data_IF_757763389361
#
_entry.id   IF_757763389361
#
_cell.length_a   1.000
_cell.length_b   1.000
_cell.length_c   1.000
_cell.angle_alpha   90.00
_cell.angle_beta   90.00
_cell.angle_gamma   90.00
#
_symmetry.space_group_name_H-M   'P 1'
#
loop_
_entity.id
_entity.type
_entity.pdbx_description
1 polymer ?
#
# COMPACT_ATOMS: atom_id res chain seq x y z
N UNK A 1 -11.31 9.62 -18.35
CA UNK A 1 -11.43 8.85 -17.28
C UNK A 1 -10.12 8.03 -16.58
N UNK A 2 -10.20 8.39 -15.53
CA UNK A 2 -8.85 7.95 -15.04
C UNK A 2 -9.60 6.90 -13.75
N UNK A 3 -8.41 5.84 -13.23
CA UNK A 3 -8.80 4.53 -12.46
C UNK A 3 -7.86 4.90 -11.02
N UNK A 4 -8.59 5.33 -10.24
CA UNK A 4 -8.02 5.88 -8.53
C UNK A 4 -7.47 4.17 -8.02
N UNK A 5 -6.73 4.11 -7.65
CA UNK A 5 -6.10 2.62 -6.95
C UNK A 5 -5.37 2.96 -5.59
N UNK A 6 -6.32 2.82 -4.36
CA UNK A 6 -5.85 2.38 -3.17
C UNK A 6 -5.21 0.95 -2.83
N UNK A 7 -3.92 1.36 -2.54
CA UNK A 7 -3.44 0.51 -1.75
C UNK A 7 -2.60 0.66 -0.30
N UNK A 8 -3.83 -0.17 0.60
CA UNK A 8 -3.32 -0.40 1.91
C UNK A 8 -2.54 -1.49 2.31
N UNK A 9 -1.26 -0.88 2.92
CA UNK A 9 -0.11 -2.09 3.14
C UNK A 9 0.07 -2.10 4.73
N UNK A 10 -0.03 -3.17 5.23
CA UNK A 10 0.20 -2.94 6.77
C UNK A 10 1.53 -3.34 6.83
N UNK A 11 2.33 -2.44 7.85
CA UNK A 11 3.36 -3.07 8.73
C UNK A 11 3.68 -4.19 9.51
N UNK A 12 3.07 -4.84 9.59
CA UNK A 12 3.56 -6.49 10.23
C UNK A 12 4.31 -6.88 9.72
N UNK A 13 5.13 -7.67 10.12
CA UNK A 13 6.36 -8.76 9.05
C UNK A 13 5.62 -9.90 8.83
N UNK A 14 5.39 -10.20 8.28
CA UNK A 14 4.44 -11.98 7.61
C UNK A 14 5.17 -13.08 8.75
N UNK A 15 6.16 -13.15 8.53
CA UNK A 15 7.10 -13.87 9.64
C UNK A 15 7.00 -13.70 11.19
N UNK A 16 6.91 -12.67 11.27
CA UNK A 16 7.64 -12.20 12.94
C UNK A 16 6.37 -11.70 13.34
N UNK A 17 5.12 -11.16 12.87
CA UNK A 17 3.64 -10.58 13.13
C UNK A 17 4.21 -9.37 13.38
N UNK A 18 5.28 -8.73 13.57
CA UNK A 18 5.91 -7.31 14.72
C UNK A 18 5.98 -6.44 13.42
N UNK A 19 6.10 -5.31 13.79
CA UNK A 19 6.57 -4.21 12.86
C UNK A 19 8.06 -4.04 13.15
N UNK A 20 8.45 -4.07 12.00
CA UNK A 20 10.15 -4.71 11.61
C UNK A 20 10.62 -3.41 10.94
N UNK A 21 9.96 -2.79 10.14
CA UNK A 21 10.43 -1.30 9.77
C UNK A 21 9.12 -0.12 10.53
N UNK A 22 10.10 1.04 11.11
CA UNK A 22 9.15 2.15 11.43
C UNK A 22 8.67 2.62 10.16
N UNK A 23 7.43 3.46 11.18
CA UNK A 23 6.51 3.82 9.60
C UNK A 23 7.01 5.27 8.86
N UNK A 24 7.81 5.70 9.37
CA UNK A 24 8.73 6.98 8.38
C UNK A 24 9.92 6.17 7.23
N UNK A 25 10.33 4.96 7.95
CA UNK A 25 11.14 4.42 6.77
C UNK A 25 10.09 3.61 5.51
N UNK A 26 9.49 2.94 6.36
CA UNK A 26 8.53 2.38 4.98
C UNK A 26 8.03 3.80 4.37
N UNK A 27 7.37 4.55 4.64
CA UNK A 27 6.70 5.74 4.13
C UNK A 27 8.05 5.83 2.69
N UNK A 28 9.12 6.21 3.39
CA UNK A 28 10.49 6.44 2.60
C UNK A 28 10.55 5.62 1.48
N UNK A 29 10.61 4.29 1.91
CA UNK A 29 10.73 3.05 0.95
C UNK A 29 9.76 3.03 -0.13
N UNK A 30 8.35 2.92 0.17
CA UNK A 30 7.30 3.39 -0.62
C UNK A 30 7.85 4.33 -1.60
N UNK A 31 8.07 5.54 -1.29
CA UNK A 31 8.11 6.71 -1.72
C UNK A 31 9.32 6.65 -3.42
N UNK A 32 10.10 6.01 -2.53
CA UNK A 32 11.75 5.77 -3.62
C UNK A 32 11.54 4.79 -4.04
N UNK A 33 11.02 3.09 -4.17
CA UNK A 33 10.14 2.74 -5.18
C UNK A 33 9.34 2.82 -6.53
N UNK A 34 8.46 3.66 -5.75
CA UNK A 34 7.27 3.95 -6.74
C UNK A 34 8.08 5.41 -7.70
N UNK A 35 9.00 6.21 -7.38
CA UNK A 35 9.18 7.31 -7.82
C UNK A 35 10.55 6.70 -8.79
N UNK A 36 11.59 6.02 -8.32
CA UNK A 36 12.53 5.56 -8.96
C UNK A 36 12.75 4.50 -10.08
N UNK A 37 11.87 3.42 -9.22
CA UNK A 37 11.62 2.27 -10.11
C UNK A 37 10.18 2.32 -10.45
N UNK A 38 9.28 3.20 -11.03
CA UNK A 38 7.70 2.99 -11.86
C UNK A 38 7.73 3.96 -12.03
N UNK A 39 8.51 5.01 -11.78
CA UNK A 39 8.12 6.55 -12.21
C UNK A 39 6.85 6.88 -12.36
N UNK A 40 6.30 6.73 -10.80
CA UNK A 40 5.47 7.51 -10.50
C UNK A 40 6.06 8.55 -9.54
N UNK A 41 5.32 9.92 -10.04
CA UNK A 41 5.40 11.05 -9.95
C UNK A 41 4.63 11.93 -8.69
N UNK A 42 3.41 11.52 -8.47
CA UNK A 42 2.67 12.07 -7.64
C UNK A 42 1.69 10.86 -7.26
N UNK A 43 1.64 10.89 -5.74
CA UNK A 43 0.49 10.07 -4.98
C UNK A 43 0.54 10.43 -3.90
N UNK A 44 -0.38 9.69 -2.79
CA UNK A 44 -0.58 10.61 -1.60
C UNK A 44 -0.52 9.15 -0.53
N UNK A 45 0.01 9.67 0.90
CA UNK A 45 0.16 8.27 1.19
C UNK A 45 -0.40 8.75 2.65
N UNK A 46 -1.25 7.83 3.33
CA UNK A 46 -1.37 8.11 4.76
C UNK A 46 -1.47 7.09 5.56
N UNK A 47 -1.32 7.51 6.86
CA UNK A 47 -1.19 6.50 8.11
C UNK A 47 -2.39 6.11 8.35
N UNK A 48 -2.32 5.04 8.63
CA UNK A 48 -3.77 4.68 9.16
C UNK A 48 -3.71 3.20 10.08
N UNK A 49 -4.46 2.45 10.39
CA UNK A 49 -4.57 1.10 11.15
C UNK A 49 -5.32 0.42 10.44
N UNK A 50 -5.10 -0.87 10.50
CA UNK A 50 -5.95 -2.06 10.07
C UNK A 50 -6.33 -2.59 11.03
N UNK A 51 -7.30 -3.28 11.32
CA UNK A 51 -8.05 -3.76 12.45
C UNK A 51 -8.89 -5.32 12.17
N UNK A 52 -8.43 -6.21 12.65
CA UNK A 52 -8.73 -7.47 12.13
C UNK A 52 -8.61 -8.19 13.73
N UNK A 53 -9.75 -9.11 13.47
CA UNK A 53 -10.02 -10.13 14.34
C UNK A 53 -9.26 -11.27 13.86
N UNK A 54 -7.87 -12.66 14.71
CA UNK A 54 -7.40 -13.51 14.58
C UNK A 54 -8.16 -14.65 14.99
N UNK A 55 -8.28 -15.18 14.12
CA UNK A 55 -9.30 -16.48 14.10
C UNK A 55 -8.68 -17.40 14.85
N UNK A 56 -7.34 -17.79 15.32
CA UNK A 56 -6.93 -18.63 16.04
C UNK A 56 -7.40 -18.32 17.65
N UNK A 57 -7.27 -16.64 18.00
CA UNK A 57 -7.18 -16.41 19.64
C UNK A 57 -8.83 -15.39 19.72
N UNK A 58 -9.22 -15.23 18.92
CA UNK A 58 -9.78 -14.32 19.08
C UNK A 58 -9.90 -12.96 19.40
N UNK A 59 -7.98 -12.64 19.29
CA UNK A 59 -7.68 -11.10 19.76
C UNK A 59 -7.92 -10.30 18.71
N UNK A 60 -8.28 -9.25 19.00
CA UNK A 60 -8.35 -7.84 18.18
C UNK A 60 -6.73 -7.33 17.79
N UNK A 61 -6.74 -7.42 16.67
CA UNK A 61 -5.21 -6.81 15.83
C UNK A 61 -5.31 -5.66 15.05
N UNK A 62 -4.78 -4.14 16.17
CA UNK A 62 -4.37 -3.40 15.13
C UNK A 62 -3.00 -2.96 14.67
N UNK A 63 -2.97 -3.12 13.50
CA UNK A 63 -1.57 -3.19 12.66
C UNK A 63 -1.42 -1.82 12.02
N UNK A 64 -0.48 -1.25 12.25
CA UNK A 64 -0.12 0.03 11.25
C UNK A 64 0.09 -0.11 9.99
N UNK A 65 -0.74 1.27 9.59
CA UNK A 65 -0.53 0.94 8.19
C UNK A 65 -0.84 2.07 7.28
N UNK A 66 -0.39 1.79 6.12
CA UNK A 66 -0.37 3.25 5.12
C UNK A 66 -0.90 3.24 3.73
N UNK A 67 -2.11 3.82 3.59
CA UNK A 67 -2.63 3.57 2.18
C UNK A 67 -1.90 4.71 1.33
N UNK A 68 -1.73 4.16 0.05
CA UNK A 68 -0.90 4.85 -1.17
C UNK A 68 -2.15 4.86 -1.73
N UNK A 69 -2.56 6.30 -2.56
CA UNK A 69 -3.39 6.87 -3.59
C UNK A 69 -2.76 6.86 -4.73
N UNK A 70 -2.98 6.58 -5.49
CA UNK A 70 -2.20 6.50 -7.46
C UNK A 70 -3.32 6.83 -8.29
N UNK A 71 -3.42 7.78 -9.14
CA UNK A 71 -4.20 7.79 -10.17
C UNK A 71 -3.54 7.30 -11.57
N UNK A 72 -4.44 6.31 -11.80
CA UNK A 72 -3.75 6.13 -13.35
C UNK A 72 -4.91 6.25 -14.20
N UNK A 73 -4.08 6.00 -15.89
CA UNK A 73 -5.27 5.98 -16.21
C UNK A 73 -5.54 4.12 -16.99
N UNK A 74 -6.65 3.96 -17.49
CA UNK A 74 -7.61 3.43 -17.23
C UNK A 74 -6.58 1.44 -17.56
N UNK A 75 -5.84 1.60 -18.51
CA UNK A 75 -5.31 0.42 -19.38
C UNK A 75 -3.43 0.16 -18.40
N UNK A 76 -3.87 1.27 -17.31
CA UNK A 76 -2.33 0.49 -16.35
C UNK A 76 -2.40 -1.03 -16.02
N UNK A 77 -1.32 -1.70 -16.42
CA UNK A 77 -1.23 -3.04 -15.50
C UNK A 77 0.04 -3.12 -14.37
N UNK A 78 1.02 -1.74 -14.50
CA UNK A 78 1.80 -1.70 -13.87
C UNK A 78 1.62 -1.75 -12.20
N UNK A 79 0.33 -1.55 -11.82
CA UNK A 79 -0.25 -1.51 -10.31
C UNK A 79 -0.15 -2.76 -9.63
N UNK A 80 0.03 -3.85 -9.86
CA UNK A 80 0.30 -5.18 -10.39
C UNK A 80 1.77 -5.31 -10.17
N UNK A 81 2.06 -4.98 -11.00
CA UNK A 81 3.95 -5.19 -10.48
C UNK A 81 4.46 -4.11 -9.17
N UNK A 82 3.83 -2.69 -8.87
CA UNK A 82 4.14 -2.08 -7.93
C UNK A 82 3.65 -2.96 -6.85
N UNK A 83 2.04 -3.70 -6.63
CA UNK A 83 1.61 -4.36 -5.73
C UNK A 83 2.92 -5.63 -4.88
N UNK A 84 3.45 -6.29 -5.89
CA UNK A 84 4.09 -7.36 -5.92
C UNK A 84 5.68 -6.88 -5.68
N UNK A 85 6.18 -5.88 -5.86
CA UNK A 85 7.69 -5.36 -5.31
C UNK A 85 7.18 -4.92 -4.16
N UNK A 86 6.28 -3.64 -3.55
CA UNK A 86 5.94 -3.42 -1.92
C UNK A 86 5.66 -4.63 -1.22
N UNK A 87 4.60 -5.68 -1.96
CA UNK A 87 5.04 -7.20 -0.56
C UNK A 87 6.13 -7.61 -0.93
N UNK A 88 6.68 -7.44 -1.75
CA UNK A 88 8.39 -8.37 -1.40
C UNK A 88 9.11 -7.41 -0.27
N UNK A 89 9.25 -5.88 -0.64
CA UNK A 89 10.03 -4.98 0.14
C UNK A 89 9.61 -5.08 1.56
N UNK A 90 7.99 -5.16 1.97
CA UNK A 90 8.11 -4.94 3.05
C UNK A 90 7.46 -6.12 4.17
N UNK A 91 8.01 -7.26 3.26
CA UNK A 91 7.17 -8.64 3.15
C UNK A 91 6.28 -8.91 3.89
N UNK A 92 5.14 -8.58 3.25
CA UNK A 92 3.75 -8.91 3.60
C UNK A 92 3.25 -9.88 2.91
N UNK A 93 2.61 -10.46 2.97
CA UNK A 93 1.60 -11.91 2.38
C UNK A 93 0.35 -11.18 1.61
N UNK A 94 -0.12 -10.45 1.78
CA UNK A 94 -1.18 -9.23 0.52
C UNK A 94 -1.25 -8.26 0.95
N UNK A 95 -1.77 -7.30 -0.05
CA UNK A 95 -1.82 -6.09 0.14
C UNK A 95 -3.53 -5.50 -0.45
N UNK A 96 -3.99 -4.92 0.53
CA UNK A 96 -5.31 -4.91 0.08
C UNK A 96 -5.29 -3.37 -1.42
N UNK A 97 -5.78 -3.99 -2.27
CA UNK A 97 -6.36 -3.18 -3.61
C UNK A 97 -7.85 -2.67 -4.16
N UNK A 98 -7.56 -1.34 -3.79
CA UNK A 98 -8.95 -0.94 -4.30
C UNK A 98 -8.97 -0.37 -5.51
N UNK A 99 -9.75 -0.44 -6.74
CA UNK A 99 -9.59 0.51 -8.01
C UNK A 99 -11.21 0.89 -8.13
N UNK A 100 -10.95 1.84 -8.30
CA UNK A 100 -12.29 2.27 -8.97
C UNK A 100 -11.98 3.46 -10.15
N UNK A 101 -13.09 3.92 -10.72
CA UNK A 101 -13.21 4.86 -11.88
C UNK A 101 -13.62 6.11 -11.64
N UNK A 102 -13.08 7.46 -11.91
CA UNK A 102 -12.97 8.49 -11.09
C UNK A 102 -12.94 9.50 -12.17
N UNK A 103 -13.57 10.62 -12.12
CA UNK A 103 -13.56 11.86 -13.04
C UNK A 103 -12.59 12.40 -11.89
N UNK A 104 -10.92 12.75 -12.38
CA UNK A 104 -9.66 12.91 -11.43
C UNK A 104 -9.38 14.69 -12.41
N UNK A 105 -9.62 15.51 -12.00
CA UNK A 105 -8.59 16.67 -12.12
C UNK A 105 -7.46 17.11 -11.68
N UNK A 106 -6.49 17.70 -12.36
CA UNK A 106 -5.33 18.30 -11.62
C UNK A 106 -5.25 20.06 -12.17
N UNK A 107 -6.08 20.33 -11.01
CA UNK A 107 -5.69 22.08 -11.18
C UNK A 107 -4.99 22.91 -10.61
#
# INVERSE_FOLDING_TARGET
MMVKNQLTIGLFDKNTEKQEIQTDEAKNLIAKILIEKFEVFAFTMIECSGVYKMASSGRIVFEPSIRVEIATDEELTIIDEIIKELKNKLNQECIMHEASQEYIYFK
#
